data_IF_764617038808
#
_entry.id   IF_764617038808
#
_cell.length_a   1.000
_cell.length_b   1.000
_cell.length_c   1.000
_cell.angle_alpha   90.00
_cell.angle_beta   90.00
_cell.angle_gamma   90.00
#
_symmetry.space_group_name_H-M   'P 1'
#
loop_
_entity.id
_entity.type
_entity.pdbx_description
1 polymer ?
#
# COMPACT_ATOMS: atom_id res chain seq x y z
N UNK A 1 31.30 -32.16 4.41
CA UNK A 1 29.82 -31.82 3.14
C UNK A 1 29.14 -31.39 4.12
N UNK A 2 28.36 -30.03 3.33
CA UNK A 2 27.35 -28.82 4.35
C UNK A 2 26.54 -29.90 4.46
N UNK A 3 25.43 -29.80 5.67
CA UNK A 3 24.40 -30.96 6.01
C UNK A 3 23.51 -30.26 5.29
N UNK A 4 22.37 -31.26 4.84
CA UNK A 4 21.57 -30.85 3.43
C UNK A 4 20.42 -30.25 3.98
N UNK A 5 19.69 -30.01 5.46
CA UNK A 5 19.15 -29.22 5.79
C UNK A 5 19.30 -27.77 5.81
N UNK A 6 20.60 -27.46 6.33
CA UNK A 6 21.23 -26.00 6.22
C UNK A 6 21.06 -25.71 5.19
N UNK A 7 21.68 -26.58 4.01
CA UNK A 7 21.32 -25.97 2.41
C UNK A 7 19.54 -25.48 1.97
N UNK A 8 19.12 -26.64 2.62
CA UNK A 8 17.61 -26.27 2.01
C UNK A 8 16.78 -25.15 3.19
N UNK A 9 17.33 -24.76 4.33
CA UNK A 9 16.92 -23.57 4.90
C UNK A 9 17.78 -22.43 4.05
N UNK A 10 18.83 -22.53 3.23
CA UNK A 10 19.70 -21.19 2.89
C UNK A 10 18.68 -21.09 1.83
N UNK A 11 18.28 -21.92 1.08
CA UNK A 11 17.34 -21.59 -0.53
C UNK A 11 15.94 -21.22 0.03
N UNK A 12 15.48 -21.82 1.26
CA UNK A 12 14.29 -21.46 1.67
C UNK A 12 14.52 -19.22 1.53
N UNK A 13 15.18 -19.39 2.75
CA UNK A 13 15.27 -17.88 3.07
C UNK A 13 15.67 -16.68 1.55
N UNK A 14 17.15 -17.61 0.89
CA UNK A 14 17.14 -16.95 -0.79
C UNK A 14 16.00 -16.49 -1.59
N UNK A 15 14.71 -17.51 -1.73
CA UNK A 15 13.64 -17.21 -2.38
C UNK A 15 12.63 -16.13 -1.63
N UNK A 16 12.43 -16.45 -0.04
CA UNK A 16 11.61 -15.46 0.84
C UNK A 16 12.32 -14.01 0.69
N UNK A 17 13.52 -13.73 0.43
CA UNK A 17 14.18 -12.61 0.16
C UNK A 17 13.97 -11.98 -1.10
N UNK A 18 14.22 -12.77 -2.08
CA UNK A 18 13.85 -12.42 -3.44
C UNK A 18 12.59 -12.05 -3.35
N UNK A 19 11.73 -12.76 -2.60
CA UNK A 19 10.22 -12.47 -2.76
C UNK A 19 9.64 -11.33 -1.92
N UNK A 20 10.59 -10.82 -0.58
CA UNK A 20 10.41 -9.33 -0.18
C UNK A 20 10.83 -8.32 -1.36
N UNK A 21 11.70 -8.45 -1.52
CA UNK A 21 12.12 -7.55 -2.98
C UNK A 21 11.31 -7.04 -3.92
N UNK A 22 10.25 -8.11 -4.13
CA UNK A 22 9.12 -7.97 -5.42
C UNK A 22 8.30 -7.57 -4.67
N UNK A 23 7.68 -7.85 -3.80
CA UNK A 23 6.95 -7.17 -2.27
C UNK A 23 7.00 -5.56 -2.35
N UNK A 24 8.53 -5.54 -2.23
CA UNK A 24 8.49 -3.62 -1.85
C UNK A 24 8.91 -3.31 -3.42
N UNK A 25 9.08 -3.52 -4.38
CA UNK A 25 9.20 -3.09 -5.73
C UNK A 25 7.30 -2.72 -6.43
N UNK A 26 6.64 -3.95 -5.48
CA UNK A 26 5.13 -3.70 -6.07
C UNK A 26 4.58 -2.74 -5.62
N UNK A 27 5.25 -2.69 -4.23
CA UNK A 27 4.47 -1.69 -3.35
C UNK A 27 5.19 -0.45 -3.68
N UNK A 28 6.22 0.05 -4.38
CA UNK A 28 6.58 0.94 -4.82
C UNK A 28 5.68 1.70 -6.09
N UNK A 29 5.33 0.61 -7.14
CA UNK A 29 4.04 0.90 -7.96
C UNK A 29 3.16 1.33 -7.39
N UNK A 30 2.29 0.63 -6.32
CA UNK A 30 1.18 1.12 -6.16
C UNK A 30 1.06 2.21 -5.81
N UNK A 31 2.26 3.02 -4.91
CA UNK A 31 2.40 4.40 -4.30
C UNK A 31 2.02 5.23 -5.34
N UNK A 32 2.86 4.73 -6.43
CA UNK A 32 3.48 5.74 -7.48
C UNK A 32 1.76 6.03 -7.95
N UNK A 33 0.66 4.97 -8.36
CA UNK A 33 -0.59 4.99 -8.64
C UNK A 33 -1.39 5.69 -8.08
N UNK A 34 -1.02 5.50 -6.71
CA UNK A 34 -1.96 6.06 -5.45
C UNK A 34 -1.57 7.53 -5.49
N UNK A 35 -0.60 8.26 -5.87
CA UNK A 35 -0.04 9.49 -5.83
C UNK A 35 -0.81 9.67 -6.84
N UNK A 36 -0.71 9.48 -7.94
CA UNK A 36 -1.48 10.03 -9.30
C UNK A 36 -3.25 10.27 -9.02
N UNK A 37 -3.65 9.10 -8.51
CA UNK A 37 -5.13 9.33 -8.31
C UNK A 37 -5.56 10.28 -7.55
N UNK A 38 -4.40 10.64 -6.27
CA UNK A 38 -4.59 11.65 -5.35
C UNK A 38 -4.44 13.14 -5.87
N UNK A 39 -3.59 13.09 -6.73
CA UNK A 39 -3.39 14.29 -8.24
C UNK A 39 -4.65 14.42 -9.22
N UNK A 40 -4.93 13.33 -9.37
CA UNK A 40 -6.42 13.41 -10.07
C UNK A 40 -7.63 13.90 -9.21
N UNK A 41 -8.03 12.95 -8.33
CA UNK A 41 -8.93 12.83 -7.06
C UNK A 41 -8.68 15.14 -6.90
N UNK A 42 -7.71 15.38 -6.29
CA UNK A 42 -7.92 16.96 -5.93
C UNK A 42 -8.07 17.79 -7.12
N UNK A 43 -7.75 17.86 -8.59
CA UNK A 43 -8.14 18.42 -9.74
C UNK A 43 -9.33 18.34 -9.67
N UNK A 44 -10.06 17.18 -9.80
CA UNK A 44 -11.86 16.97 -9.98
C UNK A 44 -12.27 17.73 -8.51
N UNK A 45 -12.02 17.42 -7.76
CA UNK A 45 -12.47 18.28 -6.37
C UNK A 45 -12.73 20.30 -6.62
N UNK A 46 -11.21 20.04 -7.03
CA UNK A 46 -11.47 21.59 -7.34
C UNK A 46 -12.05 22.32 -8.54
N UNK A 47 -12.13 21.35 -9.28
CA UNK A 47 -13.38 21.58 -10.15
C UNK A 47 -14.35 22.04 -10.08
N UNK A 48 -15.08 21.08 -9.41
CA UNK A 48 -16.18 20.86 -8.71
C UNK A 48 -16.53 22.53 -7.84
N UNK A 49 -15.34 23.12 -6.79
CA UNK A 49 -15.36 23.75 -6.23
C UNK A 49 -15.79 24.94 -7.09
N UNK A 50 -15.05 25.32 -7.81
CA UNK A 50 -15.10 26.40 -9.06
C UNK A 50 -16.26 26.36 -9.63
N UNK A 51 -17.10 25.42 -9.83
CA UNK A 51 -18.16 25.51 -10.77
C UNK A 51 -19.34 25.68 -9.25
N UNK A 52 -19.13 25.32 -8.96
CA UNK A 52 -20.34 25.32 -6.99
C UNK A 52 -20.11 27.01 -7.17
N UNK A 53 -19.36 27.53 -7.16
CA UNK A 53 -19.04 29.28 -6.33
C UNK A 53 -19.31 30.10 -8.07
N UNK A 54 -19.26 29.55 -9.22
CA UNK A 54 -19.82 30.14 -10.06
C UNK A 54 -21.65 30.18 -10.07
N UNK A 55 -22.07 28.41 -9.64
CA UNK A 55 -23.68 28.80 -9.22
C UNK A 55 -23.72 29.25 -8.41
N UNK A 56 -23.81 29.61 -7.46
CA UNK A 56 -23.33 30.64 -6.09
C UNK A 56 -23.81 32.02 -6.67
N UNK A 57 -23.01 32.73 -7.55
CA UNK A 57 -22.68 33.77 -8.44
C UNK A 57 -24.44 33.82 -9.46
N UNK A 58 -24.35 32.96 -10.35
CA UNK A 58 -25.66 32.82 -10.74
C UNK A 58 -27.08 32.56 -9.89
N UNK A 59 -27.06 31.97 -8.80
CA UNK A 59 -28.24 32.35 -8.12
C UNK A 59 -28.36 33.75 -7.13
N UNK A 60 -27.22 33.82 -7.20
CA UNK A 60 -27.01 36.03 -6.52
C UNK A 60 -27.62 36.65 -7.31
N UNK A 61 -27.37 36.23 -8.48
CA UNK A 61 -27.82 37.24 -10.08
C UNK A 61 -29.36 36.83 -10.18
N UNK A 62 -29.70 36.76 -10.19
CA UNK A 62 -31.39 35.60 -9.90
C UNK A 62 -32.16 36.69 -8.90
N UNK A 63 -31.32 36.48 -7.89
CA UNK A 63 -32.17 37.19 -6.39
C UNK A 63 -31.86 38.24 -6.55
N UNK A 64 -31.04 38.96 -7.05
CA UNK A 64 -30.84 40.46 -7.18
C UNK A 64 -31.86 40.72 -7.98
N UNK A 65 -32.19 39.71 -9.37
CA UNK A 65 -33.19 40.70 -10.31
C UNK A 65 -34.98 40.41 -9.55
N UNK A 66 -34.84 39.45 -8.95
CA UNK A 66 -36.27 39.36 -7.81
C UNK A 66 -36.14 39.82 -7.01
N UNK A 67 -35.38 41.02 -6.42
CA UNK A 67 -35.22 41.84 -5.25
C UNK A 67 -35.59 43.23 -6.10
N UNK A 68 -35.08 43.47 -7.12
CA UNK A 68 -35.74 44.49 -7.80
C UNK A 68 -36.53 45.15 -8.23
N UNK A 69 -36.76 46.72 -8.63
CA UNK A 69 -38.21 46.88 -8.94
C UNK A 69 -38.88 46.65 -10.42
N UNK A 70 -37.91 46.28 -10.96
CA UNK A 70 -38.17 45.40 -12.26
C UNK A 70 -37.11 45.07 -13.04
N UNK A 71 -37.93 43.97 -13.27
CA UNK A 71 -36.86 42.43 -14.15
C UNK A 71 -37.48 43.02 -15.73
N UNK A 72 -36.52 42.55 -16.53
CA UNK A 72 -37.26 41.58 -17.91
C UNK A 72 -37.34 40.09 -17.57
N UNK A 73 -38.14 39.62 -18.19
CA UNK A 73 -39.05 38.00 -17.48
C UNK A 73 -38.03 37.01 -18.61
N UNK A 74 -37.85 37.52 -19.92
CA UNK A 74 -37.21 36.89 -20.79
C UNK A 74 -35.39 36.70 -20.09
N UNK A 75 -35.05 37.92 -19.40
CA UNK A 75 -33.56 37.51 -18.77
C UNK A 75 -33.42 36.72 -17.54
N UNK A 76 -34.59 37.16 -17.05
CA UNK A 76 -34.87 35.63 -15.51
C UNK A 76 -34.89 34.15 -16.35
N UNK A 77 -35.47 34.30 -17.31
CA UNK A 77 -36.44 32.88 -18.19
C UNK A 77 -34.18 32.74 -18.31
N UNK A 78 -34.24 32.50 -18.91
CA UNK A 78 -32.25 32.95 -20.03
C UNK A 78 -31.44 32.36 -18.63
N UNK A 79 -32.09 32.86 -17.33
CA UNK A 79 -30.93 32.79 -16.34
C UNK A 79 -30.75 31.61 -15.59
N UNK A 80 -32.82 31.47 -15.62
CA UNK A 80 -32.96 29.97 -14.85
C UNK A 80 -32.57 28.91 -15.80
N UNK A 81 -32.68 28.78 -17.11
CA UNK A 81 -32.41 28.21 -17.89
C UNK A 81 -31.05 27.50 -17.99
N UNK A 82 -29.75 28.66 -18.00
CA UNK A 82 -28.68 28.27 -18.04
C UNK A 82 -28.44 27.90 -16.55
N UNK A 83 -28.96 28.05 -15.28
CA UNK A 83 -28.19 27.30 -13.99
C UNK A 83 -29.22 26.35 -14.22
N UNK A 84 -29.95 25.81 -14.14
CA UNK A 84 -30.81 24.91 -14.72
C UNK A 84 -29.56 23.64 -15.65
N UNK A 85 -28.86 23.93 -16.18
CA UNK A 85 -28.17 23.01 -17.22
C UNK A 85 -26.57 23.13 -16.35
N UNK A 86 -25.77 24.12 -15.91
CA UNK A 86 -24.93 24.31 -15.15
C UNK A 86 -25.06 23.56 -13.55
N UNK A 87 -26.28 22.95 -13.37
CA UNK A 87 -26.69 21.81 -11.86
C UNK A 87 -26.17 20.63 -12.68
N UNK A 88 -26.72 20.59 -13.80
CA UNK A 88 -26.66 19.10 -14.43
C UNK A 88 -25.43 18.73 -14.82
N UNK A 89 -24.63 19.77 -15.47
CA UNK A 89 -23.06 19.69 -15.32
C UNK A 89 -21.95 19.65 -14.04
N UNK A 90 -22.60 20.23 -13.02
CA UNK A 90 -22.26 20.14 -11.49
C UNK A 90 -22.42 18.74 -10.34
N UNK A 91 -23.57 18.30 -10.81
CA UNK A 91 -23.99 16.78 -10.62
C UNK A 91 -22.74 16.04 -11.43
N UNK A 92 -22.83 16.53 -12.72
CA UNK A 92 -21.51 15.32 -13.04
C UNK A 92 -20.43 15.30 -12.60
N UNK A 93 -19.95 16.37 -12.46
CA UNK A 93 -18.56 16.79 -11.74
C UNK A 93 -18.29 16.63 -10.52
N UNK A 94 -19.76 16.22 -9.38
CA UNK A 94 -19.42 15.79 -8.55
C UNK A 94 -19.53 14.27 -8.25
N UNK A 95 -19.88 13.25 -9.45
CA UNK A 95 -19.99 12.44 -9.92
C UNK A 95 -18.84 11.75 -9.85
N UNK A 96 -17.98 12.30 -10.49
CA UNK A 96 -16.62 12.27 -11.40
C UNK A 96 -15.46 12.12 -10.29
N UNK A 97 -15.67 13.16 -9.19
CA UNK A 97 -14.91 13.33 -7.66
C UNK A 97 -15.71 12.31 -7.29
N UNK A 98 -16.59 11.83 -6.76
CA UNK A 98 -17.20 10.43 -6.28
C UNK A 98 -16.43 9.13 -6.81
N UNK A 99 -16.44 9.35 -8.16
CA UNK A 99 -15.43 7.83 -8.85
C UNK A 99 -13.98 8.20 -8.16
N UNK A 100 -13.15 9.40 -8.59
CA UNK A 100 -11.89 9.21 -8.05
C UNK A 100 -11.53 8.88 -6.56
N UNK A 101 -12.53 9.61 -6.26
CA UNK A 101 -12.39 9.09 -4.35
C UNK A 101 -11.89 7.78 -4.36
N UNK A 102 -13.09 7.24 -4.58
CA UNK A 102 -13.10 5.30 -4.56
C UNK A 102 -11.92 4.96 -5.12
N UNK A 103 -11.78 5.20 -6.25
CA UNK A 103 -9.96 4.70 -6.37
C UNK A 103 -9.20 5.18 -5.87
N UNK A 104 -9.14 6.21 -5.88
CA UNK A 104 -7.97 6.22 -4.78
C UNK A 104 -8.34 5.54 -3.16
N UNK A 105 -8.95 5.78 -2.48
CA UNK A 105 -9.39 4.35 -1.49
C UNK A 105 -9.25 2.74 -1.68
N UNK A 106 -9.60 2.76 -2.94
CA UNK A 106 -9.26 1.36 -3.41
C UNK A 106 -7.77 0.71 -3.65
N UNK A 107 -7.08 1.74 -3.87
CA UNK A 107 -5.62 1.93 -4.13
C UNK A 107 -5.00 2.02 -3.10
N UNK A 108 -5.44 2.64 -1.98
CA UNK A 108 -4.74 3.00 -0.23
C UNK A 108 -5.18 1.37 0.12
N UNK A 109 -6.42 0.56 -0.38
CA UNK A 109 -6.20 -0.59 0.83
C UNK A 109 -5.47 -1.44 0.10
N UNK A 110 -4.82 -1.28 -1.38
CA UNK A 110 -4.37 -2.64 -2.06
C UNK A 110 -3.08 -2.28 -1.37
N UNK A 111 -2.53 -1.12 -0.90
CA UNK A 111 -1.27 -0.83 -0.30
C UNK A 111 -1.36 -1.21 1.52
N UNK A 112 -2.37 -1.40 2.04
CA UNK A 112 -2.08 -1.87 3.15
C UNK A 112 -2.33 -3.02 3.18
N UNK A 113 -2.86 -4.18 2.32
CA UNK A 113 -2.58 -5.13 2.18
C UNK A 113 -1.43 -5.52 1.37
N UNK A 114 -0.90 -4.58 1.22
CA UNK A 114 0.84 -5.08 0.46
C UNK A 114 1.54 -5.04 1.78
N UNK A 115 1.62 -4.11 2.70
CA UNK A 115 2.03 -3.55 3.34
C UNK A 115 2.05 -5.02 4.83
N UNK A 116 0.97 -6.04 4.81
CA UNK A 116 1.04 -7.02 5.74
C UNK A 116 1.59 -7.71 5.20
N UNK A 117 1.52 -8.42 3.61
CA UNK A 117 2.27 -9.02 3.06
C UNK A 117 3.64 -9.09 3.25
N UNK A 118 4.37 -8.05 3.00
CA UNK A 118 5.53 -7.61 3.31
C UNK A 118 5.83 -8.08 5.01
N UNK A 119 4.96 -7.47 6.09
CA UNK A 119 5.07 -8.10 7.39
C UNK A 119 5.23 -9.09 7.45
N UNK A 120 4.22 -10.05 6.91
CA UNK A 120 3.95 -11.55 7.40
C UNK A 120 5.31 -12.39 6.56
N UNK A 121 5.46 -11.82 5.42
CA UNK A 121 7.27 -12.14 4.78
C UNK A 121 8.26 -12.32 5.74
N UNK A 122 8.02 -10.72 5.96
CA UNK A 122 9.71 -10.62 7.14
C UNK A 122 9.38 -11.69 8.46
N UNK A 123 8.24 -11.79 8.95
CA UNK A 123 8.51 -12.62 9.77
C UNK A 123 8.67 -13.92 9.68
N UNK A 124 8.70 -14.71 8.61
CA UNK A 124 8.78 -16.04 8.31
C UNK A 124 10.40 -16.02 7.88
N UNK A 125 11.11 -15.14 7.11
CA UNK A 125 12.38 -14.87 7.00
C UNK A 125 13.19 -15.43 8.48
N UNK A 126 12.77 -14.21 9.83
CA UNK A 126 13.39 -14.05 10.80
C UNK A 126 12.93 -15.64 11.61
N UNK A 127 11.97 -16.04 11.14
CA UNK A 127 11.57 -17.82 12.10
C UNK A 127 12.21 -18.85 10.97
N UNK A 128 12.89 -18.73 10.00
CA UNK A 128 13.66 -19.27 9.08
C UNK A 128 14.90 -19.32 9.55
N UNK A 129 15.58 -18.10 9.77
CA UNK A 129 17.07 -17.44 9.97
C UNK A 129 17.08 -17.55 11.14
N UNK A 130 16.40 -18.33 12.16
CA UNK A 130 16.78 -18.46 13.20
C UNK A 130 16.60 -20.01 13.51
N UNK A 131 15.76 -20.66 13.10
CA UNK A 131 15.47 -21.95 12.42
C UNK A 131 17.00 -22.99 12.08
N UNK A 132 17.89 -21.51 11.30
CA UNK A 132 19.04 -22.10 10.21
C UNK A 132 19.93 -22.13 11.73
N UNK A 133 20.29 -21.27 12.15
CA UNK A 133 21.09 -20.37 12.70
C UNK A 133 21.19 -21.58 14.33
N UNK A 134 20.03 -22.32 14.85
CA UNK A 134 20.06 -22.82 16.02
C UNK A 134 20.37 -24.28 15.19
N UNK A 135 20.23 -24.81 14.47
CA UNK A 135 21.10 -26.34 13.63
C UNK A 135 21.98 -25.89 13.17
N UNK A 136 22.83 -25.36 12.78
CA UNK A 136 24.49 -24.64 12.87
C UNK A 136 24.92 -24.71 13.96
N UNK A 137 24.43 -24.11 15.29
CA UNK A 137 24.80 -24.35 16.45
C UNK A 137 24.58 -25.92 16.74
N UNK A 138 23.71 -26.97 16.60
CA UNK A 138 23.81 -27.81 16.84
C UNK A 138 24.78 -28.99 16.61
N UNK A 139 25.16 -28.45 15.02
CA UNK A 139 25.75 -29.31 14.32
C UNK A 139 27.32 -29.06 14.85
N UNK A 140 27.69 -27.79 15.22
CA UNK A 140 28.96 -27.38 16.12
C UNK A 140 29.28 -27.81 17.16
N UNK A 141 28.04 -28.19 17.97
CA UNK A 141 28.06 -29.10 19.73
C UNK A 141 28.54 -30.22 19.44
N UNK A 142 27.69 -31.09 18.22
CA UNK A 142 27.51 -32.01 18.11
C UNK A 142 29.48 -32.69 17.64
N UNK A 143 29.89 -32.01 16.79
CA UNK A 143 31.52 -31.58 16.30
C UNK A 143 32.39 -32.32 17.22
N UNK A 144 31.77 -30.73 18.39
CA UNK A 144 33.05 -30.72 19.37
C UNK A 144 32.77 -32.01 20.71
N UNK A 145 31.31 -31.89 20.74
CA UNK A 145 31.02 -33.03 21.50
C UNK A 145 31.99 -34.91 20.97
N UNK A 146 31.90 -34.75 20.05
CA UNK A 146 32.60 -35.98 19.46
C UNK A 146 34.03 -35.91 19.53
N UNK A 147 34.68 -34.69 18.93
CA UNK A 147 36.09 -34.51 19.31
C UNK A 147 37.01 -34.84 20.92
N UNK A 148 35.64 -34.01 21.87
CA UNK A 148 36.03 -34.39 23.10
C UNK A 148 35.96 -35.82 23.63
N UNK A 149 35.29 -36.90 23.02
CA UNK A 149 34.78 -37.84 23.32
C UNK A 149 35.98 -38.77 22.81
N UNK A 150 36.63 -38.64 21.30
CA UNK A 150 37.98 -39.41 20.66
C UNK A 150 38.91 -38.62 21.80
N UNK A 151 39.34 -37.31 22.03
CA UNK A 151 40.24 -37.18 23.12
C UNK A 151 40.75 -37.28 24.59
N UNK A 152 38.85 -37.71 24.90
CA UNK A 152 39.26 -38.95 26.20
C UNK A 152 39.73 -39.97 26.41
N UNK A 153 39.37 -40.85 25.53
CA UNK A 153 39.58 -42.45 24.45
C UNK A 153 41.13 -42.75 24.59
N UNK A 154 41.70 -41.17 23.62
CA UNK A 154 43.12 -41.52 23.91
C UNK A 154 43.96 -41.10 25.14
N UNK A 155 43.11 -40.44 25.85
CA UNK A 155 43.89 -40.54 27.33
C UNK A 155 43.44 -41.55 28.56
N UNK A 156 43.25 -42.70 28.52
CA UNK A 156 42.61 -43.06 28.87
C UNK A 156 43.74 -44.29 29.37
N UNK A 157 44.17 -44.21 30.61
CA UNK A 157 45.86 -45.18 30.40
C UNK A 157 45.30 -46.83 30.12
N UNK A 158 46.76 -47.53 29.69
CA UNK A 158 46.59 -49.25 29.63
C UNK A 158 46.21 -49.93 30.76
N UNK A 159 45.02 -50.76 30.83
CA UNK A 159 44.74 -51.30 31.96
C UNK A 159 46.07 -52.22 32.27
N UNK A 160 46.31 -51.62 33.90
CA UNK A 160 47.32 -52.31 34.96
C UNK A 160 47.34 -53.90 34.39
N UNK A 161 48.59 -54.43 34.35
CA UNK A 161 48.70 -55.95 34.11
C UNK A 161 48.77 -56.19 35.44
#
# INVERSE_FOLDING_TARGET
MKDRRVAAFERVLSRRRQFDRKLNATLGLLRGESQALAGAFQERTSAVDAHAAELAHHDGKIGSLLGGASFRADEYLKLCEFRAHSAEQHAALEAQAAQAAQALAAKEAQIADARTQILRNRARIDVYDKRRDALVKAIELAIEDAQDEETSEMRRPPPAR
#
